data_IF_032778882946
#
_entry.id   IF_032778882946
#
_cell.length_a   1.000
_cell.length_b   1.000
_cell.length_c   1.000
_cell.angle_alpha   90.00
_cell.angle_beta   90.00
_cell.angle_gamma   90.00
#
_symmetry.space_group_name_H-M   'P 1'
#
loop_
_entity.id
_entity.type
_entity.pdbx_description
1 polymer ?
#
# COMPACT_ATOMS: atom_id res chain seq x y z
N UNK A 1 15.52 22.61 39.04
CA UNK A 1 15.08 21.07 38.83
C UNK A 1 14.24 21.55 37.74
N UNK A 2 14.58 21.24 36.50
CA UNK A 2 14.31 21.48 35.14
C UNK A 2 12.88 20.13 34.46
N UNK A 3 12.27 20.61 34.94
CA UNK A 3 10.71 20.17 34.21
C UNK A 3 11.16 20.32 32.80
N UNK A 4 11.55 18.27 32.75
CA UNK A 4 10.92 17.93 30.68
C UNK A 4 9.61 17.89 30.67
N UNK A 5 8.93 18.77 30.53
CA UNK A 5 7.63 18.80 29.70
C UNK A 5 7.44 18.09 28.51
N UNK A 6 7.39 16.71 28.32
CA UNK A 6 7.27 15.91 27.35
C UNK A 6 6.31 16.30 26.35
N UNK A 7 6.79 16.67 25.52
CA UNK A 7 6.10 16.91 24.24
C UNK A 7 5.22 15.81 23.83
N UNK A 8 4.19 15.24 24.14
CA UNK A 8 3.41 14.05 23.32
C UNK A 8 3.36 14.91 22.09
N UNK A 9 3.91 14.35 20.94
CA UNK A 9 3.66 14.60 19.44
C UNK A 9 2.76 13.37 19.42
N UNK A 10 1.59 14.18 19.42
CA UNK A 10 -0.09 13.64 18.86
C UNK A 10 0.19 12.81 17.94
N UNK A 11 0.10 11.42 17.50
CA UNK A 11 0.46 10.58 16.42
C UNK A 11 -0.77 10.38 15.93
N UNK A 12 -1.90 11.12 15.93
CA UNK A 12 -3.28 11.67 15.22
C UNK A 12 -2.49 12.34 13.82
N UNK A 13 -2.37 13.43 14.44
CA UNK A 13 -1.36 14.47 13.22
C UNK A 13 -0.56 14.32 12.34
N UNK A 14 -0.68 13.06 11.72
CA UNK A 14 0.23 12.80 10.33
C UNK A 14 -1.13 13.26 9.09
N UNK A 15 -1.39 14.19 9.18
CA UNK A 15 -2.01 15.62 8.27
C UNK A 15 -0.76 15.37 7.25
N UNK A 16 -1.33 15.14 6.03
CA UNK A 16 -0.23 14.90 4.69
C UNK A 16 0.07 16.14 4.44
N UNK A 17 1.23 16.72 5.28
CA UNK A 17 2.08 17.69 5.18
C UNK A 17 2.34 17.82 3.73
N UNK A 18 1.80 18.52 3.03
CA UNK A 18 2.67 18.91 1.12
C UNK A 18 3.83 19.36 1.69
N UNK A 19 4.84 18.95 1.79
CA UNK A 19 6.15 19.86 2.26
C UNK A 19 5.97 20.86 1.15
N UNK A 20 6.22 22.19 1.48
CA UNK A 20 6.80 23.30 0.32
C UNK A 20 8.03 22.91 -0.29
N UNK A 21 7.62 22.50 -1.70
CA UNK A 21 9.08 22.36 -2.22
C UNK A 21 9.88 23.46 -2.43
N UNK A 22 11.17 23.44 -2.18
CA UNK A 22 11.93 24.92 -2.00
C UNK A 22 12.14 25.01 -4.03
N UNK A 23 11.50 25.64 -4.64
CA UNK A 23 11.70 26.33 -5.90
C UNK A 23 12.90 27.53 -5.95
N UNK A 24 13.88 26.20 -7.13
CA UNK A 24 14.97 27.16 -7.08
C UNK A 24 14.60 28.43 -7.75
N UNK A 25 14.34 29.70 -6.93
CA UNK A 25 14.55 30.97 -7.79
C UNK A 25 15.73 31.07 -8.68
N UNK A 26 15.45 30.88 -10.14
CA UNK A 26 16.61 30.94 -11.28
C UNK A 26 16.20 30.64 -12.30
N UNK A 27 16.35 32.11 -13.21
CA UNK A 27 16.50 32.45 -14.78
C UNK A 27 15.75 32.16 -15.55
N UNK A 28 15.09 32.92 -16.35
CA UNK A 28 14.04 32.78 -17.53
C UNK A 28 14.57 31.84 -18.29
N UNK A 29 14.17 30.91 -18.35
CA UNK A 29 14.63 29.68 -19.12
C UNK A 29 13.97 29.83 -20.68
N UNK A 30 14.84 30.73 -21.71
CA UNK A 30 14.31 30.63 -23.08
C UNK A 30 14.40 29.29 -23.51
N UNK A 31 13.65 28.99 -23.75
CA UNK A 31 13.00 27.59 -24.81
C UNK A 31 11.77 27.20 -24.36
N UNK A 32 11.73 25.81 -25.21
CA UNK A 32 9.82 25.36 -24.86
C UNK A 32 9.89 24.95 -23.30
N UNK A 33 8.73 25.63 -22.79
CA UNK A 33 8.38 25.39 -21.46
C UNK A 33 8.09 24.03 -20.77
N UNK A 34 8.60 23.77 -19.89
CA UNK A 34 8.75 21.77 -19.32
C UNK A 34 7.92 21.79 -18.34
N UNK A 35 6.20 22.28 -18.30
CA UNK A 35 5.41 22.02 -17.82
C UNK A 35 3.94 23.45 -18.80
N UNK A 36 4.37 23.08 -19.95
CA UNK A 36 3.34 23.78 -20.97
C UNK A 36 2.95 25.12 -20.37
N UNK A 37 3.75 25.62 -19.88
CA UNK A 37 3.61 27.17 -19.29
C UNK A 37 3.07 27.05 -18.00
N UNK A 38 2.85 25.98 -17.27
CA UNK A 38 1.54 25.88 -15.67
C UNK A 38 3.09 26.17 -14.70
N UNK A 39 2.90 26.82 -13.68
CA UNK A 39 3.41 27.26 -12.49
C UNK A 39 4.17 25.79 -12.15
N UNK A 40 5.32 25.64 -11.54
CA UNK A 40 5.69 24.77 -10.89
C UNK A 40 5.55 24.26 -9.54
N UNK A 41 5.69 25.33 -8.80
CA UNK A 41 5.26 24.84 -7.86
C UNK A 41 3.67 23.96 -7.61
N UNK A 42 2.81 24.78 -8.32
CA UNK A 42 1.63 24.11 -8.78
C UNK A 42 1.63 22.46 -9.02
N UNK A 43 2.97 22.51 -10.26
CA UNK A 43 2.67 21.10 -11.07
C UNK A 43 3.88 19.82 -9.63
N UNK A 44 4.40 20.38 -8.83
CA UNK A 44 5.10 19.45 -7.83
C UNK A 44 4.23 19.06 -6.75
N UNK A 45 3.61 19.60 -6.12
CA UNK A 45 2.18 19.73 -5.19
C UNK A 45 1.38 18.85 -5.68
N UNK A 46 1.00 19.04 -6.96
CA UNK A 46 -0.08 18.05 -7.37
C UNK A 46 0.55 16.46 -7.36
N UNK A 47 1.95 16.47 -8.11
CA UNK A 47 2.55 15.18 -8.30
C UNK A 47 2.84 14.97 -6.90
N UNK A 48 3.04 15.47 -5.67
CA UNK A 48 3.55 15.15 -5.06
C UNK A 48 2.16 14.31 -4.21
N UNK A 49 1.05 15.30 -3.98
CA UNK A 49 0.23 14.76 -3.58
C UNK A 49 -0.70 13.35 -4.41
N UNK A 50 -0.64 13.05 -5.31
CA UNK A 50 -0.98 11.93 -6.13
C UNK A 50 0.05 10.79 -6.23
N UNK A 51 0.99 10.81 -5.62
CA UNK A 51 2.13 9.73 -5.16
C UNK A 51 2.20 8.56 -4.03
N UNK A 52 1.35 10.51 -3.40
CA UNK A 52 1.31 9.98 -1.46
C UNK A 52 -0.30 8.76 -1.41
N UNK A 53 -0.73 9.35 -2.30
CA UNK A 53 -1.91 7.96 -2.24
C UNK A 53 -1.88 6.89 -3.25
N UNK A 54 -0.76 6.54 -3.68
CA UNK A 54 -0.25 5.62 -3.84
C UNK A 54 -0.83 5.81 -5.70
N UNK A 55 -0.67 6.55 -6.24
CA UNK A 55 -1.30 6.89 -8.03
C UNK A 55 0.34 6.91 -8.66
N UNK A 56 0.12 6.07 -10.06
CA UNK A 56 1.09 5.55 -10.63
C UNK A 56 1.99 7.18 -11.40
N UNK A 57 2.75 7.01 -11.84
CA UNK A 57 3.37 8.36 -12.88
C UNK A 57 2.36 9.02 -14.02
N UNK A 58 1.29 7.80 -14.68
CA UNK A 58 0.32 8.12 -15.13
C UNK A 58 -0.75 9.27 -14.51
N UNK A 59 -1.06 8.67 -13.48
CA UNK A 59 -2.08 9.27 -12.90
C UNK A 59 -1.53 10.42 -12.19
N UNK A 60 -0.51 10.45 -11.76
CA UNK A 60 -0.13 11.74 -11.27
C UNK A 60 0.09 12.86 -12.42
N UNK A 61 0.56 12.37 -13.25
CA UNK A 61 0.72 13.13 -14.77
C UNK A 61 -0.41 14.03 -15.15
N UNK A 62 -1.61 13.17 -15.13
CA UNK A 62 -2.98 13.30 -15.76
C UNK A 62 -3.19 14.19 -14.57
N UNK A 63 -3.10 14.34 -13.29
CA UNK A 63 -3.86 15.07 -12.18
C UNK A 63 -3.12 16.45 -12.29
N UNK A 64 -1.81 16.62 -12.12
CA UNK A 64 -1.03 17.46 -12.68
C UNK A 64 -1.41 18.07 -14.20
N UNK A 65 -2.18 17.93 -15.08
CA UNK A 65 -2.46 18.12 -16.36
C UNK A 65 -1.04 18.24 -16.92
N UNK A 66 -0.08 17.96 -16.61
CA UNK A 66 1.44 17.61 -17.32
C UNK A 66 1.65 16.13 -18.26
N UNK A 67 2.20 16.10 -19.59
CA UNK A 67 3.07 15.02 -20.55
C UNK A 67 3.95 14.36 -19.41
N UNK A 68 3.75 12.97 -19.56
CA UNK A 68 4.67 11.91 -18.83
C UNK A 68 6.21 12.30 -18.80
N UNK A 69 6.73 12.81 -20.32
CA UNK A 69 7.86 13.19 -20.66
C UNK A 69 8.39 14.47 -19.58
N UNK A 70 7.31 15.81 -20.08
CA UNK A 70 7.73 16.49 -18.79
C UNK A 70 7.97 16.14 -17.44
N UNK A 71 7.50 15.09 -16.98
CA UNK A 71 7.67 14.56 -15.70
C UNK A 71 9.19 14.15 -15.68
N UNK A 72 9.56 13.33 -16.49
CA UNK A 72 10.76 12.04 -16.53
C UNK A 72 11.78 13.07 -16.65
N UNK A 73 11.70 14.27 -17.64
CA UNK A 73 12.83 15.20 -18.08
C UNK A 73 12.67 16.26 -16.73
N UNK A 74 11.97 16.44 -16.14
CA UNK A 74 11.84 17.12 -14.66
C UNK A 74 12.60 16.04 -13.56
N UNK A 75 12.25 14.62 -13.53
CA UNK A 75 13.39 13.91 -12.26
C UNK A 75 14.89 13.97 -13.13
N UNK A 76 14.94 13.49 -14.71
CA UNK A 76 16.17 13.70 -14.75
C UNK A 76 17.74 15.00 -14.27
N UNK A 77 16.60 16.11 -14.18
CA UNK A 77 17.37 17.10 -13.75
C UNK A 77 17.35 17.43 -11.98
N UNK A 78 16.13 16.71 -11.62
CA UNK A 78 15.87 17.06 -10.23
C UNK A 78 16.28 15.45 -9.66
N UNK A 79 16.91 15.03 -9.25
CA UNK A 79 17.01 13.88 -8.81
C UNK A 79 16.73 13.47 -7.60
N UNK A 80 16.96 14.45 -6.50
CA UNK A 80 16.42 14.74 -5.24
C UNK A 80 14.61 14.87 -5.13
N UNK A 81 14.09 15.18 -6.00
CA UNK A 81 12.74 15.47 -6.45
C UNK A 81 12.49 13.61 -6.56
N UNK A 82 13.05 12.93 -7.33
CA UNK A 82 12.70 11.64 -7.41
C UNK A 82 12.72 10.94 -6.16
N UNK A 83 14.02 10.89 -5.69
CA UNK A 83 13.99 9.86 -4.42
C UNK A 83 13.21 10.01 -3.47
N UNK A 84 12.61 11.84 -3.41
CA UNK A 84 11.37 12.36 -2.28
C UNK A 84 9.90 11.67 -3.01
N UNK A 85 10.06 11.60 -4.29
CA UNK A 85 8.46 10.73 -4.96
C UNK A 85 8.55 9.23 -4.38
N UNK A 86 10.04 8.73 -4.52
CA UNK A 86 9.69 7.31 -4.22
C UNK A 86 9.29 6.91 -2.69
N UNK A 87 10.02 7.87 -2.06
CA UNK A 87 9.74 7.70 -0.54
C UNK A 87 8.13 8.07 0.14
N UNK A 88 7.43 9.20 -1.23
CA UNK A 88 6.29 9.43 -0.84
C UNK A 88 5.04 8.25 -1.23
N UNK A 89 5.96 7.32 -2.44
CA UNK A 89 4.87 5.78 -2.52
C UNK A 89 4.72 5.52 -1.61
N UNK A 90 5.53 5.49 -0.68
CA UNK A 90 5.75 4.45 0.56
C UNK A 90 4.60 4.83 1.43
N UNK A 91 4.25 5.95 1.56
CA UNK A 91 2.97 6.50 2.55
C UNK A 91 1.42 5.65 2.60
N UNK A 92 0.96 5.46 1.60
CA UNK A 92 0.00 4.10 1.22
C UNK A 92 0.24 2.92 2.19
N UNK A 93 1.18 2.58 2.38
CA UNK A 93 1.39 1.49 2.87
C UNK A 93 1.96 1.23 4.45
N UNK A 94 2.38 2.68 4.72
CA UNK A 94 2.61 2.92 6.24
C UNK A 94 1.15 3.60 6.91
N UNK A 95 0.01 4.22 5.87
CA UNK A 95 -0.98 4.39 6.34
C UNK A 95 -1.70 2.63 6.59
N UNK A 96 -2.01 2.04 5.93
CA UNK A 96 -2.03 1.07 5.94
C UNK A 96 -1.63 0.07 7.04
N UNK A 97 -0.46 -0.17 7.61
CA UNK A 97 0.32 -0.29 8.35
C UNK A 97 -0.41 0.16 10.10
N UNK A 98 -0.62 1.40 10.13
CA UNK A 98 -0.96 2.61 11.04
C UNK A 98 -2.81 1.69 11.42
N UNK A 99 -3.05 1.26 10.41
CA UNK A 99 -4.36 1.26 10.22
C UNK A 99 -4.94 -0.33 10.70
N UNK A 100 -3.99 -1.01 10.70
CA UNK A 100 -3.82 -2.80 11.16
C UNK A 100 -3.85 -2.16 13.01
N UNK A 101 -2.73 -1.79 12.86
CA UNK A 101 -2.05 -1.28 14.03
C UNK A 101 -3.22 -0.81 15.33
N UNK A 102 -3.96 0.04 14.61
CA UNK A 102 -4.96 0.98 15.75
C UNK A 102 -6.33 -0.87 15.78
N UNK A 103 -6.39 -0.98 14.68
CA UNK A 103 -7.25 -2.27 14.70
C UNK A 103 -6.84 -3.21 15.87
N UNK A 104 -5.48 -3.68 16.07
CA UNK A 104 -5.09 -4.17 17.14
C UNK A 104 -4.79 -3.86 18.35
N UNK A 105 -4.99 -2.44 18.65
CA UNK A 105 -5.16 -1.84 19.95
C UNK A 105 -6.54 -2.14 20.19
N UNK A 106 -6.78 -2.17 18.94
CA UNK A 106 -8.54 -1.83 19.62
C UNK A 106 -9.19 -3.46 19.85
N UNK A 107 -8.41 -4.36 20.07
CA UNK A 107 -8.70 -6.04 20.78
C UNK A 107 -9.34 -6.76 19.10
N UNK A 108 -9.17 -6.39 17.97
CA UNK A 108 -9.91 -7.32 16.63
C UNK A 108 -8.79 -8.43 16.86
N UNK A 109 -9.52 -9.35 17.60
CA UNK A 109 -8.91 -10.61 16.99
C UNK A 109 -8.67 -11.07 15.96
N UNK A 110 -9.36 -11.22 14.90
CA UNK A 110 -9.64 -11.33 13.17
C UNK A 110 -8.36 -10.60 12.58
N UNK A 111 -8.03 -9.17 12.83
CA UNK A 111 -7.37 -8.91 12.38
C UNK A 111 -5.80 -9.29 13.06
N UNK A 112 -6.13 -9.46 14.60
CA UNK A 112 -4.53 -9.70 15.24
C UNK A 112 -4.06 -11.63 14.69
N UNK A 113 -4.94 -12.22 14.63
CA UNK A 113 -4.98 -13.87 13.95
C UNK A 113 -4.24 -13.34 12.47
N UNK A 114 -5.00 -12.51 11.17
CA UNK A 114 -4.46 -12.62 10.45
C UNK A 114 -3.50 -11.85 10.03
N UNK A 115 -3.01 -10.85 10.87
CA UNK A 115 -1.78 -10.36 10.91
C UNK A 115 -0.40 -11.54 11.58
N UNK A 116 -0.75 -12.39 12.56
CA UNK A 116 0.28 -13.22 13.32
C UNK A 116 0.22 -14.52 12.42
N UNK A 117 -0.53 -14.93 11.35
CA UNK A 117 -0.51 -15.87 10.16
C UNK A 117 0.51 -15.41 8.63
N UNK A 118 0.52 -14.14 8.79
CA UNK A 118 0.98 -13.40 7.72
C UNK A 118 2.68 -13.20 8.15
N UNK A 119 3.13 -12.53 9.09
CA UNK A 119 4.30 -12.57 9.90
C UNK A 119 5.06 -13.46 10.52
N UNK A 120 4.70 -14.69 10.86
CA UNK A 120 4.81 -15.43 11.56
C UNK A 120 4.58 -16.97 10.67
N UNK A 121 4.33 -17.07 9.75
CA UNK A 121 3.80 -18.05 9.14
C UNK A 121 4.37 -19.57 9.71
N UNK A 122 5.41 -19.54 10.37
CA UNK A 122 5.83 -21.18 10.21
C UNK A 122 4.99 -21.72 11.87
N UNK A 123 4.74 -20.32 12.36
CA UNK A 123 4.35 -21.11 13.81
C UNK A 123 2.51 -20.81 13.73
N UNK A 124 2.09 -19.80 13.32
CA UNK A 124 1.06 -19.63 13.02
C UNK A 124 -0.54 -19.79 11.56
N UNK A 125 0.71 -20.35 10.46
CA UNK A 125 -0.06 -20.63 9.31
C UNK A 125 -1.11 -22.04 9.58
N UNK A 126 -1.88 -21.99 8.59
CA UNK A 126 -2.79 -23.36 8.23
C UNK A 126 -1.90 -24.62 8.23
N UNK A 127 -2.11 -25.24 8.81
CA UNK A 127 -0.87 -26.48 8.07
C UNK A 127 -1.58 -27.05 6.99
N UNK A 128 -0.63 -27.67 6.05
CA UNK A 128 -1.03 -27.84 4.70
C UNK A 128 -1.66 -29.44 5.25
N UNK A 129 -1.15 -30.24 5.80
CA UNK A 129 -1.00 -31.12 6.42
C UNK A 129 -2.60 -32.15 6.65
N UNK A 130 -3.24 -30.80 7.00
CA UNK A 130 -4.34 -30.94 7.59
C UNK A 130 -5.71 -30.84 6.46
N UNK A 131 -5.49 -29.81 5.89
CA UNK A 131 -5.86 -29.70 4.42
C UNK A 131 -5.96 -31.10 3.08
N UNK A 132 -4.70 -31.30 3.12
CA UNK A 132 -4.81 -32.87 2.35
C UNK A 132 -5.18 -33.81 2.84
N UNK A 133 -5.71 -34.16 4.27
CA UNK A 133 -6.19 -35.31 4.42
C UNK A 133 -7.65 -34.68 4.87
N UNK A 134 -8.35 -33.76 4.35
CA UNK A 134 -9.25 -33.71 4.70
C UNK A 134 -10.04 -33.70 2.64
N UNK A 135 -9.30 -33.31 1.96
CA UNK A 135 -9.69 -33.67 -0.09
C UNK A 135 -9.42 -35.04 0.11
N UNK A 136 -8.27 -35.62 0.92
CA UNK A 136 -8.55 -36.98 0.71
C UNK A 136 -9.80 -37.76 1.13
N UNK A 137 -10.10 -37.34 2.21
CA UNK A 137 -11.46 -38.10 2.81
C UNK A 137 -12.96 -37.57 1.77
N UNK A 138 -12.62 -36.38 1.58
CA UNK A 138 -14.08 -35.93 0.13
C UNK A 138 -13.84 -36.70 -1.00
N UNK A 139 -12.80 -36.70 -1.63
CA UNK A 139 -12.36 -37.84 -2.09
C UNK A 139 -13.14 -39.18 -2.32
N UNK A 140 -12.88 -39.95 -1.29
CA UNK A 140 -13.18 -41.39 -0.57
C UNK A 140 -14.72 -40.81 -0.48
N UNK A 141 -15.26 -39.99 0.23
CA UNK A 141 -16.61 -40.04 0.34
C UNK A 141 -17.26 -40.44 -0.76
N UNK A 142 -16.98 -39.31 -1.45
CA UNK A 142 -17.59 -38.79 -3.44
C UNK A 142 -17.41 -40.32 -3.89
N UNK A 143 -16.19 -41.04 -3.90
CA UNK A 143 -16.05 -42.39 -4.50
C UNK A 143 -16.80 -43.48 -3.76
N UNK A 144 -17.07 -43.80 -2.19
CA UNK A 144 -17.81 -44.43 -1.85
C UNK A 144 -19.54 -44.14 -2.47
N UNK A 145 -19.94 -42.78 -2.30
CA UNK A 145 -21.20 -42.61 -2.94
C UNK A 145 -21.54 -43.05 -4.46
N UNK A 146 -20.56 -42.84 -5.33
CA UNK A 146 -20.64 -43.48 -6.81
C UNK A 146 -20.40 -44.70 -6.40
N UNK A 147 -20.25 -45.53 -5.37
CA UNK A 147 -20.15 -46.99 -5.40
C UNK A 147 -21.43 -47.82 -4.98
N UNK A 148 -22.34 -46.70 -4.15
CA UNK A 148 -23.57 -47.05 -3.42
C UNK A 148 -24.48 -46.81 -4.65
N UNK A 149 -24.53 -45.91 -5.26
CA UNK A 149 -25.78 -45.29 -6.38
C UNK A 149 -25.32 -46.46 -7.52
N UNK A 150 -23.87 -46.90 -7.69
CA UNK A 150 -23.68 -47.58 -9.26
C UNK A 150 -24.32 -49.32 -8.77
N UNK A 151 -24.30 -49.82 -7.52
CA UNK A 151 -24.12 -51.17 -6.84
C UNK A 151 -25.23 -51.28 -6.05
N UNK A 152 -26.32 -49.92 -5.52
CA UNK A 152 -27.54 -50.60 -4.90
C UNK A 152 -27.61 -50.44 -3.39
N UNK A 153 -26.30 -50.63 -2.72
CA UNK A 153 -26.04 -50.83 -1.57
C UNK A 153 -26.53 -50.17 -0.66
N UNK A 154 -27.25 -50.53 0.23
CA UNK A 154 -27.80 -49.03 1.39
C UNK A 154 -27.20 -49.07 2.33
N UNK A 155 -26.94 -47.87 2.80
CA UNK A 155 -25.76 -47.97 3.92
C UNK A 155 -26.07 -48.13 5.02
N UNK A 156 -27.15 -48.79 5.62
CA UNK A 156 -27.77 -48.86 6.97
C UNK A 156 -27.18 -50.19 7.63
N UNK A 157 -26.30 -50.79 7.29
CA UNK A 157 -25.45 -51.53 8.07
C UNK A 157 -24.56 -51.87 8.35
#
# INVERSE_FOLDING_TARGET
MITLEKERTNIQDFSFVVYPYQTQEGLRKIGRPLFDGKDEAEVIAKLQYAFSIGGTSREACCFAGISTDSYYRYCKNNPDFRNKIELLQTTPTLLARKAIFQALLNGDIKTARWYMERKCPQEFSPSASVSHQLNEYERRIEYLESLIRKHGIDPSF
#
